data_IF_082228603460
#
_entry.id   IF_082228603460
#
_cell.length_a   1.000
_cell.length_b   1.000
_cell.length_c   1.000
_cell.angle_alpha   90.00
_cell.angle_beta   90.00
_cell.angle_gamma   90.00
#
_symmetry.space_group_name_H-M   'P 1'
#
loop_
_entity.id
_entity.type
_entity.pdbx_description
1 polymer ?
#
# COMPACT_ATOMS: atom_id res chain seq x y z
N UNK A 1 19.83 -28.93 43.82
CA UNK A 1 18.57 -29.80 43.08
C UNK A 1 17.75 -28.63 41.83
N UNK A 2 18.28 -29.29 40.96
CA UNK A 2 17.98 -28.88 39.72
C UNK A 2 16.97 -27.97 39.56
N UNK A 3 17.66 -26.39 38.78
CA UNK A 3 16.31 -25.59 38.54
C UNK A 3 15.85 -26.12 37.23
N UNK A 4 14.47 -26.74 37.15
CA UNK A 4 13.64 -26.74 36.15
C UNK A 4 13.35 -25.79 34.68
N UNK A 5 14.52 -25.54 33.79
CA UNK A 5 14.02 -24.87 32.49
C UNK A 5 12.52 -25.08 32.20
N UNK A 6 11.49 -24.10 32.96
CA UNK A 6 10.00 -23.94 32.42
C UNK A 6 10.30 -23.50 31.12
N UNK A 7 10.34 -24.94 29.97
CA UNK A 7 9.96 -24.19 28.70
C UNK A 7 8.87 -23.45 28.45
N UNK A 8 7.56 -22.64 28.70
CA UNK A 8 6.89 -21.76 28.69
C UNK A 8 6.87 -22.02 26.96
N UNK A 9 6.23 -23.39 26.22
CA UNK A 9 5.93 -23.44 24.90
C UNK A 9 4.79 -22.16 24.87
N UNK A 10 5.14 -21.12 24.42
CA UNK A 10 4.02 -20.22 23.76
C UNK A 10 3.28 -20.58 22.75
N UNK A 11 1.92 -20.94 23.12
CA UNK A 11 1.48 -21.41 21.81
C UNK A 11 1.93 -20.52 20.21
N UNK A 12 1.91 -21.73 19.41
CA UNK A 12 2.09 -21.30 17.67
C UNK A 12 1.52 -19.75 17.58
N UNK A 13 1.30 -18.79 16.90
CA UNK A 13 0.20 -18.12 16.30
C UNK A 13 -0.44 -18.64 15.67
N UNK A 14 -1.58 -18.43 15.37
CA UNK A 14 -2.43 -18.78 14.90
C UNK A 14 -1.82 -17.68 12.92
N UNK A 15 -2.05 -18.64 12.02
CA UNK A 15 -1.84 -18.25 10.50
C UNK A 15 -3.05 -17.12 10.54
N UNK A 16 -2.40 -15.51 9.91
CA UNK A 16 -3.04 -14.98 9.51
C UNK A 16 -4.28 -15.34 8.43
N UNK A 17 -5.82 -14.54 8.86
CA UNK A 17 -6.44 -14.75 7.99
C UNK A 17 -6.65 -14.90 6.74
N UNK A 18 -6.78 -16.41 5.58
CA UNK A 18 -6.85 -16.39 4.20
C UNK A 18 -7.58 -16.21 3.57
N UNK A 19 -8.94 -15.60 4.37
CA UNK A 19 -10.00 -15.04 3.57
C UNK A 19 -9.99 -13.62 3.44
N UNK A 20 -9.11 -13.00 3.78
CA UNK A 20 -8.81 -11.11 3.83
C UNK A 20 -9.08 -10.71 2.34
N UNK A 21 -9.90 -9.42 1.54
CA UNK A 21 -9.77 -9.25 0.66
C UNK A 21 -9.89 -7.18 0.77
N UNK A 22 -9.32 -6.94 0.11
CA UNK A 22 -9.46 -5.43 0.26
C UNK A 22 -10.70 -5.08 0.51
N UNK A 23 -10.55 -3.84 1.74
CA UNK A 23 -12.06 -3.10 1.66
C UNK A 23 -11.33 -2.03 0.78
N UNK A 24 -12.59 -1.40 -0.02
CA UNK A 24 -13.01 -0.85 -1.17
C UNK A 24 -13.68 0.50 -1.16
N UNK A 25 -13.19 1.76 -1.31
CA UNK A 25 -13.84 2.85 -1.40
C UNK A 25 -15.03 3.04 -2.67
N UNK A 26 -16.10 4.03 -2.41
CA UNK A 26 -16.64 4.28 -2.73
C UNK A 26 -16.48 5.55 -3.62
N UNK A 27 -16.68 5.73 -4.78
CA UNK A 27 -16.91 6.85 -5.63
C UNK A 27 -17.65 8.41 -5.01
N UNK A 28 -16.69 9.47 -4.92
CA UNK A 28 -17.60 10.47 -4.42
C UNK A 28 -16.99 11.92 -5.67
N UNK A 29 -18.18 12.33 -6.13
CA UNK A 29 -17.78 13.35 -7.40
C UNK A 29 -16.92 14.69 -7.23
N UNK A 30 -16.76 15.23 -5.67
CA UNK A 30 -16.46 16.48 -5.28
C UNK A 30 -15.15 16.41 -4.18
N UNK A 31 -14.49 17.28 -4.14
CA UNK A 31 -13.49 16.83 -3.16
C UNK A 31 -13.96 17.97 -1.90
N UNK A 32 -13.54 17.22 -0.77
CA UNK A 32 -14.07 17.95 0.54
C UNK A 32 -13.06 18.09 1.38
N UNK A 33 -13.26 19.15 2.46
CA UNK A 33 -12.53 18.86 3.82
C UNK A 33 -13.35 18.50 4.68
N UNK A 34 -12.42 17.28 5.96
CA UNK A 34 -13.21 16.80 7.05
C UNK A 34 -12.19 16.49 8.60
N UNK A 35 -12.44 17.39 9.27
CA UNK A 35 -11.42 16.91 10.62
C UNK A 35 -11.25 15.07 10.89
N UNK A 36 -12.74 14.60 10.53
CA UNK A 36 -12.92 13.25 10.71
C UNK A 36 -12.54 12.58 9.52
N UNK A 37 -11.84 12.63 8.63
CA UNK A 37 -10.89 11.82 7.27
C UNK A 37 -9.54 11.98 7.48
N UNK A 38 -9.10 11.09 6.69
CA UNK A 38 -7.80 10.89 6.23
C UNK A 38 -7.29 10.99 4.78
N UNK A 39 -6.69 11.79 4.17
CA UNK A 39 -6.69 11.51 2.74
C UNK A 39 -5.44 11.61 2.02
N UNK A 40 -5.92 10.99 0.93
CA UNK A 40 -4.36 10.18 0.49
C UNK A 40 -4.19 10.56 -1.04
N UNK A 41 -3.19 10.55 -1.72
CA UNK A 41 -2.93 10.36 -2.95
C UNK A 41 -3.13 8.63 -3.55
N UNK A 42 -4.03 8.86 -4.89
CA UNK A 42 -4.44 7.55 -5.39
C UNK A 42 -3.06 7.45 -5.98
N UNK A 43 -2.37 6.45 -5.40
CA UNK A 43 -1.13 6.39 -6.48
C UNK A 43 -1.08 5.62 -7.88
N UNK A 44 -1.65 5.13 -8.07
CA UNK A 44 -1.94 4.30 -9.26
C UNK A 44 -1.49 3.04 -9.42
N UNK A 45 -1.06 2.35 -8.40
CA UNK A 45 -0.69 1.02 -8.43
C UNK A 45 -1.57 -0.07 -8.45
N UNK A 46 -1.37 -1.56 -7.88
CA UNK A 46 -2.19 -2.53 -7.84
C UNK A 46 -2.37 -2.68 -6.50
N UNK A 47 -3.46 -2.71 -5.87
CA UNK A 47 -4.03 -3.07 -4.61
C UNK A 47 -3.08 -4.28 -3.93
N UNK A 48 -2.63 -4.45 -2.93
CA UNK A 48 -2.16 -6.12 -2.48
C UNK A 48 -2.25 -5.90 -0.99
N UNK A 49 -2.20 -7.85 -0.46
CA UNK A 49 -2.00 -7.48 0.90
C UNK A 49 -0.51 -8.00 1.14
N UNK A 50 -0.22 -7.45 2.09
CA UNK A 50 0.84 -8.17 2.49
C UNK A 50 1.01 -9.15 3.81
N UNK A 51 0.92 -10.09 3.65
CA UNK A 51 0.72 -11.10 4.63
C UNK A 51 2.26 -11.89 5.01
N UNK A 52 2.23 -11.90 6.18
CA UNK A 52 3.24 -11.75 6.96
C UNK A 52 2.91 -13.25 7.93
N UNK A 53 3.81 -14.49 7.51
CA UNK A 53 3.32 -15.75 8.09
C UNK A 53 3.70 -15.82 9.52
N UNK A 54 3.42 -16.74 10.57
CA UNK A 54 4.20 -16.87 12.03
C UNK A 54 4.98 -17.29 11.67
N UNK A 55 6.25 -16.51 12.56
CA UNK A 55 7.26 -16.97 12.87
C UNK A 55 7.86 -17.34 14.74
N UNK A 56 8.97 -17.25 14.63
CA UNK A 56 9.59 -17.98 16.62
C UNK A 56 9.76 -16.44 16.58
N UNK A 57 10.56 -15.58 15.64
CA UNK A 57 11.21 -14.35 16.23
C UNK A 57 10.66 -13.24 15.38
N UNK A 58 10.53 -12.28 15.81
CA UNK A 58 10.33 -10.92 14.65
C UNK A 58 10.67 -10.77 14.06
N UNK A 59 10.19 -10.83 12.40
CA UNK A 59 10.84 -10.46 11.37
C UNK A 59 10.87 -11.97 10.77
N UNK A 60 11.00 -13.01 11.29
CA UNK A 60 11.18 -13.50 10.64
C UNK A 60 10.35 -14.90 9.78
N UNK A 61 9.02 -14.25 9.48
CA UNK A 61 7.59 -14.64 8.62
C UNK A 61 8.16 -14.49 7.54
N UNK A 62 7.81 -15.39 6.43
CA UNK A 62 7.35 -15.65 5.40
C UNK A 62 6.29 -14.60 4.46
N UNK A 63 6.88 -13.78 3.75
CA UNK A 63 5.69 -12.93 3.02
C UNK A 63 5.16 -13.46 1.61
N UNK A 64 4.00 -13.55 1.43
CA UNK A 64 3.14 -13.14 0.50
C UNK A 64 2.43 -12.17 -0.10
N UNK A 65 1.69 -12.29 -1.10
CA UNK A 65 0.66 -11.14 -1.20
C UNK A 65 -0.54 -11.64 -1.80
N UNK A 66 -1.54 -10.96 -1.37
CA UNK A 66 -2.56 -11.03 -2.07
C UNK A 66 -3.12 -10.39 -2.93
N UNK A 67 -3.73 -10.85 -3.92
CA UNK A 67 -4.26 -9.40 -4.57
C UNK A 67 -5.83 -9.00 -4.06
N UNK A 68 -6.58 -8.29 -5.08
CA UNK A 68 -7.77 -7.55 -4.72
C UNK A 68 -9.11 -8.19 -4.36
N UNK A 69 -8.60 -9.46 -5.41
CA UNK A 69 -9.57 -10.52 -5.03
C UNK A 69 -9.55 -11.93 -3.56
N UNK A 70 -8.52 -11.68 -3.21
CA UNK A 70 -7.77 -12.30 -1.90
C UNK A 70 -6.77 -13.44 -2.47
N UNK A 71 -6.88 -13.09 -3.74
CA UNK A 71 -6.03 -14.19 -4.43
C UNK A 71 -4.36 -14.67 -3.97
N UNK A 72 -3.50 -15.52 -4.14
CA UNK A 72 -1.90 -15.10 -3.66
C UNK A 72 -1.32 -14.80 -5.23
N UNK A 73 -0.66 -14.14 -5.24
CA UNK A 73 0.52 -13.47 -6.47
C UNK A 73 1.26 -14.93 -6.76
N UNK A 74 1.76 -14.80 -7.97
CA UNK A 74 2.00 -16.15 -8.30
C UNK A 74 3.52 -16.10 -8.04
N UNK A 75 4.00 -14.45 -7.65
CA UNK A 75 5.62 -14.37 -7.35
C UNK A 75 5.61 -13.02 -6.71
N UNK A 76 6.79 -13.29 -5.46
CA UNK A 76 6.99 -12.01 -4.82
C UNK A 76 8.20 -11.53 -5.27
N UNK A 77 7.54 -10.09 -6.03
CA UNK A 77 9.43 -9.15 -6.59
C UNK A 77 10.27 -9.46 -5.65
N UNK A 78 11.75 -10.02 -5.79
CA UNK A 78 12.55 -10.30 -5.28
C UNK A 78 13.08 -9.02 -4.07
N UNK A 79 13.00 -7.85 -4.81
CA UNK A 79 12.77 -6.35 -3.79
C UNK A 79 12.17 -6.07 -2.91
N UNK A 80 11.24 -7.20 -2.53
CA UNK A 80 10.06 -7.09 -1.61
C UNK A 80 10.12 -8.64 -0.73
N UNK A 81 11.06 -9.28 -0.72
CA UNK A 81 11.09 -10.50 -0.36
C UNK A 81 11.85 -10.03 1.20
N UNK A 82 12.15 -8.85 1.82
CA UNK A 82 13.06 -8.77 2.62
C UNK A 82 12.16 -8.14 3.58
N UNK A 83 10.55 -7.77 3.37
CA UNK A 83 9.61 -7.03 3.86
C UNK A 83 9.39 -7.54 5.24
N UNK A 84 9.47 -9.15 5.66
CA UNK A 84 9.10 -9.82 6.85
C UNK A 84 10.13 -9.04 7.85
N UNK A 85 11.60 -8.88 7.08
CA UNK A 85 13.08 -8.46 8.44
C UNK A 85 12.05 -7.04 8.30
N UNK A 86 11.54 -6.18 7.85
CA UNK A 86 11.20 -5.07 8.08
C UNK A 86 10.33 -4.35 9.16
N UNK A 87 9.47 -5.89 9.17
CA UNK A 87 8.12 -5.56 10.60
C UNK A 87 8.82 -6.24 11.43
N UNK A 88 8.62 -5.38 12.85
CA UNK A 88 9.07 -5.50 14.20
C UNK A 88 8.04 -6.67 15.00
N UNK A 89 7.21 -7.54 14.05
CA UNK A 89 6.26 -8.68 14.59
C UNK A 89 6.59 -9.90 14.15
N UNK A 90 6.06 -10.70 14.90
CA UNK A 90 5.87 -12.61 14.38
C UNK A 90 4.93 -12.58 13.43
N UNK A 91 3.79 -12.11 13.22
CA UNK A 91 3.00 -11.91 12.08
C UNK A 91 2.59 -10.95 11.65
N UNK A 92 2.07 -10.57 10.85
CA UNK A 92 1.37 -9.53 10.16
C UNK A 92 0.62 -9.46 9.30
N UNK A 93 -0.73 -8.74 8.59
CA UNK A 93 -1.13 -8.54 7.65
C UNK A 93 -1.01 -6.56 7.68
N UNK A 94 -0.26 -6.38 6.22
CA UNK A 94 -0.78 -4.89 6.10
C UNK A 94 -1.39 -4.94 4.46
N UNK A 95 -1.91 -3.81 3.79
CA UNK A 95 -2.57 -3.00 3.56
C UNK A 95 -1.86 -1.96 2.70
N UNK A 96 -2.08 -2.30 1.42
CA UNK A 96 -1.03 -1.53 0.59
C UNK A 96 -1.22 -1.15 -1.12
N UNK A 97 -0.37 -0.67 -1.49
CA UNK A 97 -0.61 -0.49 -3.12
C UNK A 97 0.73 -0.81 -3.78
N UNK A 98 0.95 -1.80 -4.83
CA UNK A 98 2.23 -2.08 -5.54
C UNK A 98 2.50 -1.22 -6.56
N UNK A 99 3.53 -0.33 -6.88
CA UNK A 99 4.12 0.29 -7.71
C UNK A 99 5.42 0.24 -8.18
N UNK A 100 5.55 0.57 -9.68
CA UNK A 100 6.39 0.97 -10.38
C UNK A 100 6.48 2.11 -10.43
N UNK A 101 7.67 3.14 -10.47
CA UNK A 101 7.97 4.06 -10.81
C UNK A 101 8.81 4.77 -11.85
N UNK A 102 8.41 5.84 -12.67
CA UNK A 102 9.28 6.39 -13.61
C UNK A 102 10.39 7.20 -12.23
N UNK A 103 11.82 7.51 -13.35
CA UNK A 103 12.66 8.29 -12.85
C UNK A 103 12.01 9.81 -13.03
N UNK A 104 10.75 10.06 -13.28
CA UNK A 104 9.85 11.35 -12.81
C UNK A 104 9.03 11.30 -11.81
N UNK A 105 9.26 10.00 -10.86
CA UNK A 105 7.76 9.46 -9.78
C UNK A 105 6.54 9.49 -10.43
N UNK A 106 6.31 8.81 -11.44
CA UNK A 106 5.02 8.65 -11.91
C UNK A 106 4.74 7.02 -11.60
N UNK A 107 4.01 6.80 -11.32
CA UNK A 107 3.48 5.01 -11.17
C UNK A 107 3.13 4.82 -12.56
N UNK A 108 4.06 3.27 -13.34
CA UNK A 108 4.04 2.85 -14.07
C UNK A 108 3.29 0.87 -14.21
N UNK A 109 1.59 1.06 -14.13
CA UNK A 109 0.98 0.27 -14.36
C UNK A 109 1.02 -0.90 -15.60
N UNK A 110 1.89 -0.56 -16.42
CA UNK A 110 1.89 -1.38 -17.64
C UNK A 110 3.35 -2.41 -17.34
N UNK A 111 4.28 -1.71 -16.34
CA UNK A 111 5.44 -1.90 -16.57
C UNK A 111 5.37 -3.14 -14.90
N UNK A 112 4.57 -2.58 -14.08
CA UNK A 112 4.11 -2.78 -13.08
C UNK A 112 3.32 -4.68 -13.36
N UNK A 113 2.41 -4.31 -14.62
CA UNK A 113 2.02 -6.02 -14.68
C UNK A 113 3.23 -6.59 -15.12
N UNK A 114 3.97 -6.39 -16.19
CA UNK A 114 4.90 -7.10 -16.21
C UNK A 114 5.79 -7.62 -15.52
N UNK A 115 6.38 -6.85 -14.16
CA UNK A 115 7.37 -7.40 -13.33
C UNK A 115 6.59 -7.94 -12.31
N UNK A 116 5.20 -7.68 -12.30
CA UNK A 116 4.45 -9.11 -11.58
C UNK A 116 3.96 -10.27 -12.32
N UNK A 117 4.34 -10.50 -13.78
CA UNK A 117 4.43 -11.56 -14.49
C UNK A 117 6.22 -12.23 -14.54
N UNK A 118 7.07 -11.48 -14.10
CA UNK A 118 7.95 -12.20 -13.84
C UNK A 118 9.37 -11.32 -14.84
N UNK A 119 8.87 -10.61 -15.70
CA UNK A 119 9.51 -10.00 -16.58
C UNK A 119 11.12 -8.73 -15.88
N UNK A 120 11.72 -8.95 -16.15
CA UNK A 120 13.00 -8.25 -15.70
C UNK A 120 12.31 -6.58 -15.77
N UNK A 121 12.99 -5.40 -14.94
CA UNK A 121 12.62 -4.34 -14.84
C UNK A 121 12.91 -3.18 -13.67
N UNK A 122 11.70 -2.38 -13.95
CA UNK A 122 12.80 -0.95 -12.48
C UNK A 122 11.83 -1.83 -10.98
N UNK A 123 12.81 -2.13 -9.75
CA UNK A 123 11.75 -2.06 -8.71
C UNK A 123 10.44 -2.09 -8.59
N UNK A 124 9.56 -2.98 -7.83
CA UNK A 124 8.22 -3.08 -7.38
C UNK A 124 8.70 -2.54 -5.65
N UNK A 125 7.69 -1.38 -5.55
CA UNK A 125 7.65 -0.90 -4.43
C UNK A 125 6.43 -1.12 -4.04
N UNK A 126 6.54 -0.88 -2.80
CA UNK A 126 4.71 -1.60 -1.47
C UNK A 126 4.81 -0.47 -0.39
N UNK A 127 3.67 0.18 -0.98
CA UNK A 127 2.91 1.46 -0.32
C UNK A 127 2.28 0.98 0.97
N UNK A 128 2.54 0.99 1.89
CA UNK A 128 1.43 0.34 2.98
C UNK A 128 0.70 1.21 3.34
N UNK A 129 -0.57 1.45 3.64
CA UNK A 129 -1.24 2.53 4.59
C UNK A 129 -2.29 1.77 5.40
N UNK A 130 -2.23 0.46 5.53
CA UNK A 130 -3.18 -0.02 7.07
C UNK A 130 -2.47 -1.18 7.59
N UNK A 131 -2.89 -1.72 8.83
CA UNK A 131 -2.18 -2.76 9.28
C UNK A 131 -3.77 -3.68 9.76
N UNK A 132 -3.73 -5.09 9.38
CA UNK A 132 -4.97 -5.46 9.38
C UNK A 132 -5.04 -6.74 10.43
N UNK A 133 -3.87 -6.99 10.51
CA UNK A 133 -3.13 -8.20 12.14
C UNK A 133 -2.21 -7.90 12.81
N UNK A 134 -1.60 -8.22 13.56
CA UNK A 134 -0.75 -7.89 14.46
C UNK A 134 -0.30 -9.25 15.01
N UNK A 135 0.41 -9.70 15.85
CA UNK A 135 1.36 -11.17 16.57
C UNK A 135 -0.08 -12.03 16.89
N UNK A 136 -1.01 -12.48 15.76
CA UNK A 136 -2.17 -12.63 15.45
C UNK A 136 -3.39 -12.47 16.35
N UNK A 137 -3.27 -10.96 16.11
CA UNK A 137 -4.13 -10.21 16.85
C UNK A 137 -4.81 -9.41 15.77
N UNK A 138 -6.18 -10.04 14.91
CA UNK A 138 -6.90 -8.80 14.38
C UNK A 138 -7.49 -7.45 14.48
N UNK A 139 -6.88 -6.59 14.34
CA UNK A 139 -7.17 -5.02 14.52
C UNK A 139 -8.40 -4.50 13.71
N UNK A 140 -8.86 -5.40 12.95
CA UNK A 140 -9.99 -4.70 11.94
C UNK A 140 -11.46 -3.91 12.84
N UNK A 141 -11.83 -4.56 13.60
CA UNK A 141 -12.65 -3.47 14.34
C UNK A 141 -11.78 -2.29 14.73
N UNK A 142 -10.42 -2.39 15.10
CA UNK A 142 -9.99 -0.57 15.58
C UNK A 142 -10.24 0.33 14.31
N UNK A 143 -10.02 1.67 15.21
CA UNK A 143 -10.04 2.37 14.23
C UNK A 143 -8.82 3.02 13.45
N UNK A 144 -9.40 3.10 11.84
CA UNK A 144 -8.05 3.57 11.14
C UNK A 144 -6.98 4.10 11.72
N UNK A 145 -7.66 5.39 12.04
CA UNK A 145 -6.30 5.97 12.77
C UNK A 145 -5.21 5.20 13.68
N UNK A 146 -5.97 4.14 14.14
CA UNK A 146 -5.31 3.52 15.69
C UNK A 146 -4.46 2.18 14.88
N UNK A 147 -4.91 1.61 13.56
CA UNK A 147 -3.97 1.01 12.44
C UNK A 147 -2.74 1.60 12.43
N UNK A 148 -3.08 2.65 11.60
CA UNK A 148 -1.64 3.44 10.89
C UNK A 148 -0.80 3.57 11.84
N UNK A 149 -1.29 4.27 13.10
CA UNK A 149 -0.28 4.13 13.91
C UNK A 149 0.59 3.16 14.77
N UNK A 150 -0.13 2.41 14.65
CA UNK A 150 0.61 0.71 15.03
C UNK A 150 1.53 0.24 13.65
N UNK A 151 1.30 0.30 12.72
CA UNK A 151 1.69 0.08 11.30
C UNK A 151 2.87 1.06 11.37
N UNK A 152 3.37 2.52 11.83
CA UNK A 152 4.04 3.08 11.43
C UNK A 152 4.98 2.45 12.60
N UNK A 153 4.52 2.23 13.58
CA UNK A 153 5.66 1.79 15.26
C UNK A 153 6.32 0.34 14.59
N UNK A 154 5.72 -0.85 13.45
CA UNK A 154 6.05 -1.95 13.45
C UNK A 154 6.56 -1.71 11.84
N UNK A 155 6.66 -1.29 11.42
CA UNK A 155 7.41 -1.26 9.47
C UNK A 155 8.57 0.13 9.74
N UNK A 156 9.73 -1.20 9.83
CA UNK A 156 10.50 -0.29 9.99
C UNK A 156 10.48 0.35 8.19
N UNK A 157 10.68 1.93 7.37
CA UNK A 157 10.48 1.84 6.13
C UNK A 157 12.32 1.65 5.39
N UNK A 158 12.01 1.38 4.16
CA UNK A 158 13.24 1.08 2.94
C UNK A 158 12.68 1.33 2.33
N UNK A 159 14.16 1.11 1.29
CA UNK A 159 13.89 1.79 0.14
C UNK A 159 12.90 1.63 -1.20
N UNK A 160 12.27 0.10 -0.80
CA UNK A 160 10.95 -0.39 -1.64
C UNK A 160 9.84 -0.66 -1.14
N UNK A 161 9.57 -0.52 0.46
CA UNK A 161 8.68 -0.27 1.05
C UNK A 161 8.62 1.03 2.25
N UNK A 162 7.83 1.28 2.23
CA UNK A 162 7.19 2.32 2.45
C UNK A 162 5.94 2.22 3.69
N UNK A 163 5.71 3.09 4.74
CA UNK A 163 3.79 3.46 5.48
C UNK A 163 4.00 4.86 4.99
N UNK A 164 2.95 5.02 3.75
CA UNK A 164 2.27 6.21 3.33
C UNK A 164 1.88 7.12 4.19
N UNK A 165 2.31 8.45 4.21
CA UNK A 165 1.24 9.38 5.39
C UNK A 165 0.02 9.65 4.57
N UNK A 166 -0.72 10.09 5.84
CA UNK A 166 -2.14 10.62 5.12
C UNK A 166 -2.41 12.34 5.62
N UNK A 167 -3.04 13.14 5.07
CA UNK A 167 -3.04 14.23 5.08
C UNK A 167 -4.55 14.32 6.35
N UNK A 168 -4.37 15.12 7.33
CA UNK A 168 -6.16 15.45 7.76
C UNK A 168 -6.26 16.20 7.80
N UNK A 169 -7.80 16.17 7.67
CA UNK A 169 -8.66 17.26 7.23
C UNK A 169 -8.72 18.11 5.61
N UNK A 170 -7.59 18.31 4.99
CA UNK A 170 -7.13 19.16 3.94
C UNK A 170 -7.67 18.28 2.81
N UNK A 171 -8.65 18.18 2.52
CA UNK A 171 -8.69 16.90 1.37
C UNK A 171 -9.01 17.72 0.20
N UNK A 172 -9.33 19.15 0.27
CA UNK A 172 -9.63 20.46 -1.36
C UNK A 172 -8.06 20.57 -1.59
N UNK A 173 -7.11 21.13 -0.57
CA UNK A 173 -5.68 21.69 -0.87
C UNK A 173 -4.98 19.93 -1.17
N UNK A 174 -5.57 18.46 -0.88
CA UNK A 174 -4.97 17.75 -1.45
C UNK A 174 -5.03 17.29 -2.85
N UNK A 175 -6.26 17.66 -2.78
CA UNK A 175 -7.25 17.18 -4.56
C UNK A 175 -6.58 18.00 -5.36
N UNK A 176 -6.18 19.58 -5.40
CA UNK A 176 -5.89 20.78 -6.22
C UNK A 176 -4.09 20.36 -6.67
N UNK A 177 -3.71 20.18 -5.44
CA UNK A 177 -2.22 19.01 -5.59
C UNK A 177 -2.04 17.94 -6.42
N UNK A 178 -2.68 17.21 -6.17
CA UNK A 178 -2.58 15.60 -6.97
C UNK A 178 -2.91 15.97 -8.40
N UNK A 179 -4.20 17.01 -8.80
CA UNK A 179 -4.57 17.46 -10.06
C UNK A 179 -3.31 17.91 -11.07
N UNK A 180 -2.96 19.33 -10.21
CA UNK A 180 -1.75 19.40 -10.67
C UNK A 180 -0.50 18.85 -11.23
N UNK A 181 -0.25 17.41 -10.75
CA UNK A 181 0.62 16.39 -11.04
C UNK A 181 0.15 15.34 -11.85
N UNK A 182 -1.45 15.31 -12.15
CA UNK A 182 -1.39 14.68 -13.37
C UNK A 182 -1.89 13.27 -12.99
N UNK A 183 -2.22 13.09 -11.42
CA UNK A 183 -2.73 12.14 -10.77
C UNK A 183 -3.94 11.58 -10.75
N UNK A 184 -4.67 10.39 -10.87
CA UNK A 184 -5.81 10.12 -11.27
C UNK A 184 -6.92 10.94 -10.16
N UNK A 185 -7.01 11.17 -8.73
CA UNK A 185 -7.68 11.68 -7.61
C UNK A 185 -6.75 11.29 -6.12
N UNK A 186 -7.89 11.82 -5.13
CA UNK A 186 -7.04 10.99 -4.29
C UNK A 186 -8.37 10.28 -2.96
N UNK A 187 -7.92 9.63 -2.16
CA UNK A 187 -9.10 8.53 -1.06
C UNK A 187 -9.01 9.46 0.27
N UNK A 188 -10.73 9.46 0.58
CA UNK A 188 -10.49 10.41 1.77
C UNK A 188 -10.87 8.80 2.58
N UNK A 189 -10.39 8.48 4.26
CA UNK A 189 -10.93 7.66 4.71
C UNK A 189 -11.02 8.24 5.74
N UNK A 190 -12.54 7.26 6.59
CA UNK A 190 -12.71 7.71 7.89
C UNK A 190 -12.21 7.54 8.98
N UNK A 191 -11.12 8.51 9.84
CA UNK A 191 -10.46 7.98 10.86
C UNK A 191 -10.53 6.97 11.88
N UNK A 192 -12.11 7.19 12.20
CA UNK A 192 -12.68 6.02 13.20
C UNK A 192 -13.12 4.92 12.36
N UNK A 193 -13.00 4.67 11.33
CA UNK A 193 -14.11 3.77 10.36
C UNK A 193 -13.44 1.83 10.88
N UNK A 194 -14.10 1.44 11.48
CA UNK A 194 -12.80 -0.34 11.04
C UNK A 194 -12.87 -0.69 9.67
N UNK A 195 -11.71 -1.93 9.89
CA UNK A 195 -12.27 -2.34 8.48
C UNK A 195 -13.28 -3.66 8.01
N UNK A 196 -13.28 -3.32 6.54
CA UNK A 196 -14.83 -3.95 6.18
C UNK A 196 -13.91 -5.10 5.01
N UNK A 197 -13.26 -6.05 5.29
CA UNK A 197 -13.18 -7.20 4.14
C UNK A 197 -13.94 -7.23 3.33
N UNK A 198 -13.49 -7.58 2.10
CA UNK A 198 -14.47 -7.46 0.37
C UNK A 198 -15.50 -6.25 0.64
N UNK A 199 -15.46 -5.30 1.46
CA UNK A 199 -16.71 -4.56 0.99
C UNK A 199 -16.16 -3.47 0.50
N UNK A 200 -17.38 -2.49 -0.76
CA UNK A 200 -17.69 -1.57 -1.46
C UNK A 200 -17.71 -0.46 -0.14
N UNK A 201 -17.19 0.20 0.62
CA UNK A 201 -17.96 1.14 1.96
C UNK A 201 -18.23 2.59 1.69
N UNK A 202 -18.91 2.68 2.34
CA UNK A 202 -18.80 4.79 2.26
C UNK A 202 -18.15 4.99 3.44
N UNK A 203 -17.32 4.74 4.38
CA UNK A 203 -16.44 5.12 5.01
C UNK A 203 -15.12 5.44 4.33
N UNK A 204 -14.99 5.10 3.03
CA UNK A 204 -13.86 5.08 2.36
C UNK A 204 -14.33 6.01 0.71
N UNK A 205 -13.72 6.59 0.71
CA UNK A 205 -13.99 7.27 -0.80
C UNK A 205 -12.59 7.68 -1.91
N UNK A 206 -13.70 7.64 -3.10
CA UNK A 206 -12.47 8.14 -3.78
C UNK A 206 -12.95 9.10 -4.43
N UNK A 207 -12.57 9.94 -4.52
CA UNK A 207 -12.36 11.38 -5.64
C UNK A 207 -11.51 11.40 -6.59
N UNK A 208 -12.15 11.31 -8.01
CA UNK A 208 -11.28 11.39 -8.96
C UNK A 208 -11.31 12.60 -9.71
N UNK A 209 -10.16 13.20 -10.51
CA UNK A 209 -9.65 13.92 -11.59
C UNK A 209 -10.33 13.74 -12.25
N UNK A 210 -11.05 14.72 -12.98
CA UNK A 210 -11.39 14.75 -14.33
C UNK A 210 -11.13 14.16 -15.53
N UNK A 211 -10.96 13.31 -16.62
CA UNK A 211 -10.28 13.04 -17.53
C UNK A 211 -8.82 12.05 -17.20
N UNK A 212 -8.97 11.20 -15.84
CA UNK A 212 -7.97 10.54 -15.07
C UNK A 212 -8.37 9.50 -15.66
N UNK A 213 -7.70 8.15 -15.11
CA UNK A 213 -8.27 6.66 -14.87
C UNK A 213 -7.41 6.53 -13.87
N UNK A 214 -8.09 5.98 -12.79
CA UNK A 214 -7.48 5.41 -11.49
C UNK A 214 -7.11 4.05 -11.73
N UNK A 215 -5.68 3.32 -12.13
CA UNK A 215 -5.11 1.99 -12.10
C UNK A 215 -6.03 1.03 -11.55
N UNK A 216 -5.88 1.61 -10.07
CA UNK A 216 -5.96 0.41 -9.13
C UNK A 216 -7.71 0.64 -8.02
N UNK A 217 -7.84 -1.23 -7.78
CA UNK A 217 -8.82 -1.34 -7.13
C UNK A 217 -9.84 -0.37 -6.01
N UNK A 218 -9.08 0.94 -5.79
CA UNK A 218 -9.37 1.87 -4.49
C UNK A 218 -10.61 2.77 -5.78
N UNK A 219 -10.57 2.76 -6.92
CA UNK A 219 -10.45 4.16 -7.95
C UNK A 219 -11.55 3.86 -9.37
N UNK A 220 -12.26 2.48 -9.24
CA UNK A 220 -12.76 2.54 -9.90
C UNK A 220 -14.76 1.73 -10.06
N UNK A 221 -15.84 2.18 -10.66
CA UNK A 221 -16.51 1.07 -10.71
C UNK A 221 -16.42 0.22 -11.52
N UNK A 222 -16.08 -1.47 -11.47
CA UNK A 222 -16.04 -2.27 -12.21
C UNK A 222 -17.59 -1.74 -14.17
N UNK A 223 -16.69 -1.55 -14.66
CA UNK A 223 -17.48 -1.28 -16.36
C UNK A 223 -16.94 -2.17 -17.08
N UNK A 224 -17.61 -3.17 -17.70
CA UNK A 224 -17.50 -4.86 -18.45
C UNK A 224 -16.53 -3.60 -19.53
N UNK A 225 -15.96 -4.74 -20.42
CA UNK A 225 -15.93 -5.05 -21.75
C UNK A 225 -16.38 -3.58 -23.12
N UNK A 226 -15.58 -3.12 -23.25
CA UNK A 226 -15.77 -2.60 -24.30
C UNK A 226 -14.44 -2.24 -25.19
N UNK A 227 -13.66 -2.82 -25.94
CA UNK A 227 -12.58 -2.62 -26.50
C UNK A 227 -12.85 -1.33 -27.72
N UNK A 228 -12.21 -0.70 -27.91
CA UNK A 228 -11.47 -0.70 -29.22
C UNK A 228 -9.76 0.47 -29.25
N UNK A 229 -9.35 -0.44 -30.18
CA UNK A 229 -8.04 0.53 -30.88
C UNK A 229 -7.16 1.51 -30.53
N UNK A 230 -5.76 1.38 -30.44
CA UNK A 230 -4.79 2.06 -31.71
C UNK A 230 -4.21 2.85 -31.14
N UNK A 231 -3.01 2.95 -30.82
CA UNK A 231 -1.71 4.04 -30.43
C UNK A 231 -0.32 3.52 -30.83
N UNK A 232 0.11 3.32 -32.11
CA UNK A 232 1.60 3.16 -32.25
C UNK A 232 2.20 4.78 -31.90
N UNK A 233 3.62 4.88 -31.27
CA UNK A 233 4.45 4.61 -31.29
C UNK A 233 5.78 5.38 -30.82
N UNK A 234 7.25 4.97 -30.42
CA UNK A 234 8.26 5.92 -30.71
C UNK A 234 9.37 5.39 -29.31
N UNK A 235 10.13 4.67 -29.40
CA UNK A 235 11.23 4.56 -28.51
C UNK A 235 12.26 5.82 -28.50
N UNK A 236 13.03 6.06 -27.32
CA UNK A 236 14.09 6.75 -27.18
C UNK A 236 14.62 5.91 -26.20
N UNK A 237 15.82 4.67 -26.45
CA UNK A 237 16.69 4.13 -25.60
C UNK A 237 17.87 5.38 -25.48
N UNK A 238 18.06 5.88 -23.90
CA UNK A 238 19.15 6.12 -23.16
C UNK A 238 19.39 4.80 -22.33
N UNK A 239 20.59 4.74 -22.54
CA UNK A 239 21.29 3.51 -21.61
C UNK A 239 22.15 4.26 -20.35
N UNK A 240 22.35 3.29 -19.35
CA UNK A 240 23.31 3.16 -18.45
C UNK A 240 23.33 4.32 -17.70
N UNK A 241 24.00 3.73 -16.02
CA UNK A 241 24.28 4.14 -14.94
C UNK A 241 23.18 3.61 -13.95
N UNK A 242 23.65 2.98 -12.68
CA UNK A 242 22.84 2.18 -12.14
C UNK A 242 23.35 2.58 -10.15
N UNK A 243 21.96 3.43 -9.63
CA UNK A 243 22.29 3.53 -8.51
C UNK A 243 20.99 3.72 -8.23
N UNK A 244 19.98 3.10 -8.02
CA UNK A 244 18.44 3.06 -7.51
C UNK A 244 18.03 2.11 -6.38
N UNK A 245 18.46 2.22 -5.36
CA UNK A 245 17.78 1.77 -3.98
C UNK A 245 17.49 3.31 -3.11
N UNK A 246 15.64 3.07 -3.10
CA UNK A 246 14.61 4.52 -2.22
C UNK A 246 14.48 5.82 -3.64
N UNK A 247 15.06 6.24 -4.23
CA UNK A 247 15.26 7.58 -4.85
C UNK A 247 13.96 7.58 -5.72
N UNK A 248 13.34 7.06 -6.31
CA UNK A 248 12.32 7.44 -7.44
C UNK A 248 11.00 7.12 -6.35
N UNK A 249 10.85 6.26 -5.54
CA UNK A 249 9.95 5.98 -4.79
C UNK A 249 9.44 7.42 -3.41
N UNK A 250 10.87 7.13 -2.98
CA UNK A 250 10.66 8.85 -2.15
C UNK A 250 10.20 9.95 -3.65
N UNK A 251 10.70 10.09 -4.41
CA UNK A 251 10.44 10.99 -5.50
C UNK A 251 8.59 11.07 -5.46
N UNK A 252 8.17 10.37 -5.67
CA UNK A 252 6.46 10.01 -5.59
C UNK A 252 6.13 10.30 -4.82
N UNK A 253 6.68 10.33 -3.26
CA UNK A 253 6.02 10.95 -2.34
C UNK A 253 6.30 12.80 -2.01
N UNK A 254 7.25 13.13 -2.43
CA UNK A 254 8.26 14.10 -2.65
C UNK A 254 7.47 15.01 -3.41
N UNK A 255 7.02 14.50 -4.37
CA UNK A 255 5.95 15.44 -5.35
C UNK A 255 5.02 15.84 -4.47
N UNK A 256 4.25 15.40 -3.48
CA UNK A 256 3.08 15.70 -2.55
C UNK A 256 3.34 16.60 -1.63
N UNK A 257 2.57 17.51 -1.31
CA UNK A 257 3.12 18.17 0.28
C UNK A 257 2.53 17.34 1.52
N UNK A 258 3.27 16.36 1.68
CA UNK A 258 2.67 14.91 2.31
C UNK A 258 3.63 15.45 3.95
N UNK A 259 4.36 16.37 4.12
CA UNK A 259 5.23 16.47 5.57
C UNK A 259 6.06 15.66 5.78
N UNK A 260 7.09 15.03 5.08
CA UNK A 260 7.92 13.97 5.12
C UNK A 260 8.79 14.71 5.73
N UNK A 261 9.12 15.74 5.90
CA UNK A 261 10.91 16.84 6.31
C UNK A 261 10.83 16.22 7.97
N UNK A 262 9.97 15.86 8.34
CA UNK A 262 10.17 15.69 10.26
C UNK A 262 10.99 14.64 10.44
N UNK A 263 12.25 15.01 11.26
CA UNK A 263 12.69 13.25 11.75
C UNK A 263 12.14 13.23 13.15
N UNK A 264 11.28 11.76 13.15
CA UNK A 264 10.96 11.34 14.60
C UNK A 264 12.16 11.61 15.42
N UNK A 265 11.68 12.80 16.46
CA UNK A 265 12.90 12.71 17.43
C UNK A 265 12.30 11.47 18.37
N UNK A 266 13.66 10.85 18.82
CA UNK A 266 13.85 9.61 19.24
C UNK A 266 13.48 9.69 21.05
#
# INVERSE_FOLDING_TARGET
>A
MSDQLSLRLEPALPNPPTSLRPMLARPLPEPFDSADHLFEPAWGGRRALAVIGPAEMPGGGDVTFLDERGEELPLVPPELAGLGVRVAARSAVLDGELVVVDASGRADPVELARRLAGEPGRPVAFLAFDLLDLDGRPLLSQPLERRRDLLRRVLRPGDEVLAVPAIPGEGRALFAAVAAQGLAGILARQRSSPYLPGTRSRLWRFIPVAGRVAAGADGAPGAGATGTDGAEGVGGAVGDGGVAGSAPVLALIRRLPLGLDEPVEG
#
